data_IF_950936395908
#
_entry.id   IF_950936395908
#
_cell.length_a   1.000
_cell.length_b   1.000
_cell.length_c   1.000
_cell.angle_alpha   90.00
_cell.angle_beta   90.00
_cell.angle_gamma   90.00
#
_symmetry.space_group_name_H-M   'P 1'
#
loop_
_entity.id
_entity.type
_entity.pdbx_description
1 polymer ?
#
# COMPACT_ATOMS: atom_id res chain seq x y z
N UNK A 1 11.21 17.96 -16.65
CA UNK A 1 11.80 17.79 -15.63
C UNK A 1 10.92 16.75 -14.51
N UNK A 2 11.10 15.48 -14.41
CA UNK A 2 10.22 15.41 -13.14
C UNK A 2 10.72 15.42 -11.88
N UNK A 3 9.15 14.68 -10.91
CA UNK A 3 9.37 14.87 -9.59
C UNK A 3 10.19 14.47 -9.14
N UNK A 4 11.27 13.19 -9.81
CA UNK A 4 12.00 12.18 -9.28
C UNK A 4 11.50 10.87 -9.41
N UNK A 5 10.07 10.83 -8.77
CA UNK A 5 9.18 9.54 -8.81
C UNK A 5 9.42 8.95 -9.99
N UNK A 6 9.06 7.25 -10.12
CA UNK A 6 9.00 6.81 -11.14
C UNK A 6 7.65 5.71 -11.09
N UNK A 7 6.82 5.85 -11.26
CA UNK A 7 5.59 5.14 -10.83
C UNK A 7 4.73 5.86 -9.58
N UNK A 8 5.10 5.22 -8.46
CA UNK A 8 4.58 5.99 -7.31
C UNK A 8 5.39 5.75 -6.55
N UNK A 9 4.99 5.97 -5.34
CA UNK A 9 6.09 5.85 -4.00
C UNK A 9 6.15 4.82 -3.32
N UNK A 10 5.64 4.05 -3.64
CA UNK A 10 5.30 2.88 -2.79
C UNK A 10 6.76 1.63 -4.04
N UNK A 11 6.61 2.26 -5.29
CA UNK A 11 7.17 1.56 -6.11
C UNK A 11 8.76 1.39 -6.13
N UNK A 12 9.16 3.18 -5.78
CA UNK A 12 10.25 3.51 -5.50
C UNK A 12 11.40 3.07 -5.17
N UNK A 13 11.03 1.98 -4.15
CA UNK A 13 11.97 1.37 -3.24
C UNK A 13 12.80 -0.06 -4.43
N UNK A 14 11.95 -0.48 -5.62
CA UNK A 14 12.26 -1.62 -6.39
C UNK A 14 13.03 -0.67 -7.86
N UNK A 15 12.33 0.27 -7.88
CA UNK A 15 12.53 1.44 -9.24
C UNK A 15 14.23 1.82 -8.83
N UNK A 16 14.44 2.39 -7.51
CA UNK A 16 16.06 2.22 -7.05
C UNK A 16 17.44 1.40 -7.32
N UNK A 17 16.51 0.16 -6.76
CA UNK A 17 17.17 -1.43 -7.08
C UNK A 17 18.15 -1.41 -8.74
N UNK A 18 16.35 -1.74 -9.34
CA UNK A 18 16.40 -1.83 -10.52
C UNK A 18 17.77 -0.44 -11.21
N UNK A 19 17.55 0.52 -11.07
CA UNK A 19 18.57 1.57 -11.75
C UNK A 19 19.71 1.98 -11.47
N UNK A 20 20.06 1.60 -10.26
CA UNK A 20 21.59 1.49 -9.69
C UNK A 20 22.25 0.11 -10.54
N UNK A 21 21.32 -1.10 -10.53
CA UNK A 21 21.92 -2.36 -10.76
C UNK A 21 22.54 -2.32 -12.53
N UNK A 22 21.23 -1.21 -13.45
CA UNK A 22 21.43 -0.92 -14.70
C UNK A 22 21.96 0.62 -15.64
N UNK A 23 22.73 0.86 -14.71
CA UNK A 23 23.50 2.33 -15.26
C UNK A 23 23.93 2.00 -16.75
N UNK A 24 24.38 0.87 -17.32
CA UNK A 24 24.94 0.48 -17.93
C UNK A 24 23.76 0.97 -19.52
N UNK A 25 22.75 0.82 -19.26
CA UNK A 25 21.49 0.48 -20.09
C UNK A 25 20.61 1.84 -20.51
N UNK A 26 21.01 2.51 -19.28
CA UNK A 26 20.78 4.24 -19.74
C UNK A 26 21.60 5.13 -19.81
N UNK A 27 23.08 5.42 -19.81
CA UNK A 27 23.82 5.71 -20.24
C UNK A 27 23.94 6.10 -21.83
N UNK A 28 23.86 7.28 -21.80
CA UNK A 28 24.47 8.25 -21.27
C UNK A 28 23.45 9.08 -20.62
N UNK A 29 22.09 9.07 -20.65
CA UNK A 29 20.87 9.53 -19.82
C UNK A 29 21.19 9.62 -18.76
N UNK A 30 21.76 10.99 -18.02
CA UNK A 30 21.66 11.12 -16.56
C UNK A 30 20.35 10.70 -15.82
N UNK A 31 20.09 10.15 -14.92
CA UNK A 31 18.99 9.71 -13.97
C UNK A 31 19.69 10.19 -12.52
N UNK A 32 18.98 11.66 -11.64
CA UNK A 32 19.22 11.81 -10.59
C UNK A 32 18.65 11.16 -9.36
N UNK A 33 19.46 10.14 -9.03
CA UNK A 33 19.56 9.35 -8.01
C UNK A 33 19.10 10.36 -6.90
N UNK A 34 19.53 11.28 -6.44
CA UNK A 34 19.73 12.20 -5.49
C UNK A 34 18.38 12.91 -5.05
N UNK A 35 17.79 12.91 -6.18
CA UNK A 35 16.41 13.33 -6.42
C UNK A 35 15.06 12.51 -5.82
N UNK A 36 15.72 11.21 -6.38
CA UNK A 36 14.55 10.36 -5.89
C UNK A 36 14.85 9.59 -4.96
N UNK A 37 15.78 9.60 -4.11
CA UNK A 37 16.57 9.25 -2.72
C UNK A 37 15.74 10.51 -1.96
N UNK A 38 15.59 11.75 -2.28
CA UNK A 38 15.03 12.92 -1.18
C UNK A 38 13.61 12.74 -0.89
N UNK A 39 13.10 12.08 -2.15
CA UNK A 39 11.47 12.03 -2.18
C UNK A 39 10.86 10.54 -1.36
N UNK A 40 11.74 9.17 -1.37
CA UNK A 40 11.38 8.33 -0.70
C UNK A 40 11.76 8.66 0.82
N UNK A 41 12.91 9.18 1.10
CA UNK A 41 13.31 9.99 2.82
C UNK A 41 12.30 10.55 2.89
N UNK A 42 12.06 11.49 2.97
CA UNK A 42 11.05 12.59 2.99
C UNK A 42 8.96 12.22 3.51
N UNK A 43 9.60 10.68 3.04
CA UNK A 43 7.75 10.06 3.30
C UNK A 43 7.86 8.97 4.25
N UNK A 44 6.42 8.88 5.00
CA UNK A 44 6.26 8.24 6.17
C UNK A 44 5.85 7.31 5.94
N UNK A 45 6.29 6.26 6.04
CA UNK A 45 5.93 4.82 5.70
C UNK A 45 5.86 3.70 6.72
N UNK A 46 4.25 3.66 6.64
CA UNK A 46 3.78 2.82 7.78
C UNK A 46 3.63 1.31 7.51
N UNK A 47 3.32 1.22 6.07
CA UNK A 47 3.12 -0.44 5.60
C UNK A 47 4.58 -1.22 5.78
N UNK A 48 4.64 -2.00 6.91
CA UNK A 48 5.74 -2.56 6.93
C UNK A 48 6.73 -3.26 5.54
N UNK A 49 5.91 -3.87 4.46
CA UNK A 49 6.06 -3.86 3.22
C UNK A 49 6.34 -3.15 1.94
N UNK A 50 5.76 -1.90 1.84
CA UNK A 50 6.54 -1.21 1.88
C UNK A 50 7.94 -0.48 2.18
N UNK A 51 8.26 -0.61 3.36
CA UNK A 51 9.59 -0.60 4.21
C UNK A 51 10.16 -1.24 3.61
N UNK A 52 9.82 -2.91 3.50
CA UNK A 52 10.87 -3.97 3.12
C UNK A 52 11.28 -4.20 1.86
N UNK A 53 10.33 -3.06 0.87
CA UNK A 53 10.55 -3.08 -0.73
C UNK A 53 11.88 -1.80 -0.55
N UNK A 54 11.71 -0.90 0.69
CA UNK A 54 12.39 0.13 0.72
C UNK A 54 13.74 0.14 0.64
N UNK A 55 14.04 -0.86 2.12
CA UNK A 55 15.29 -0.25 2.81
C UNK A 55 16.30 -0.87 2.14
N UNK A 56 16.50 -2.25 1.46
CA UNK A 56 17.25 -2.19 0.50
C UNK A 56 18.43 -1.00 -0.08
N UNK A 57 17.58 -0.86 -0.84
CA UNK A 57 17.84 0.86 -1.66
C UNK A 57 18.22 1.84 -1.20
N UNK A 58 17.83 2.39 0.18
CA UNK A 58 18.17 3.32 1.42
C UNK A 58 19.62 2.79 1.91
N UNK A 59 20.25 1.54 2.07
CA UNK A 59 21.17 0.88 2.79
C UNK A 59 22.28 0.68 1.23
N UNK A 60 21.90 1.20 -0.36
CA UNK A 60 22.46 1.27 -0.44
C UNK A 60 23.00 -0.26 -1.76
N UNK A 61 21.53 -1.25 -1.60
CA UNK A 61 21.78 -2.49 -1.73
C UNK A 61 20.79 -3.09 -2.72
N UNK A 62 20.67 -3.86 -3.10
CA UNK A 62 19.61 -4.43 -4.38
C UNK A 62 19.31 -6.10 -4.01
N UNK A 63 18.37 -6.68 -4.24
CA UNK A 63 18.34 -8.46 -4.21
C UNK A 63 19.15 -8.83 -4.87
N UNK A 64 20.22 -8.25 -5.68
CA UNK A 64 21.59 -8.81 -6.77
C UNK A 64 22.44 -9.12 -5.25
N UNK A 65 22.54 -8.32 -4.20
CA UNK A 65 23.24 -8.47 -3.19
C UNK A 65 22.95 -9.92 -2.12
N UNK A 66 22.09 -10.25 -2.36
CA UNK A 66 21.35 -11.34 -1.03
C UNK A 66 22.54 -12.74 -1.25
N UNK A 67 23.23 -13.18 -2.50
CA UNK A 67 24.08 -14.41 -2.48
C UNK A 67 25.54 -13.76 -1.48
N UNK A 68 25.92 -12.16 -1.40
CA UNK A 68 27.14 -11.60 -0.80
C UNK A 68 26.74 -11.53 0.78
N UNK A 69 25.56 -12.24 1.23
CA UNK A 69 25.25 -11.75 2.78
C UNK A 69 26.26 -12.81 3.88
N UNK A 70 27.02 -12.15 4.48
CA UNK A 70 27.71 -12.53 5.59
C UNK A 70 26.67 -12.20 7.27
N UNK A 71 25.78 -13.55 7.26
CA UNK A 71 25.21 -13.70 8.10
C UNK A 71 25.82 -13.76 9.86
N UNK A 72 27.48 -13.93 9.86
CA UNK A 72 28.14 -14.16 10.88
C UNK A 72 28.62 -12.74 11.43
N UNK A 73 28.22 -11.62 10.23
CA UNK A 73 28.52 -10.32 10.85
C UNK A 73 27.69 -9.82 11.38
N UNK A 74 26.37 -10.14 11.91
CA UNK A 74 25.14 -9.78 12.41
C UNK A 74 25.47 -10.02 14.20
N UNK A 75 26.02 -10.77 14.52
CA UNK A 75 26.40 -11.19 15.64
C UNK A 75 26.56 -10.55 16.64
N UNK A 76 27.31 -9.02 16.31
CA UNK A 76 28.31 -7.97 17.15
C UNK A 76 26.82 -6.93 17.13
N UNK A 77 25.95 -7.06 16.85
CA UNK A 77 24.96 -5.40 17.40
C UNK A 77 25.48 -5.52 18.73
N UNK A 78 25.84 -3.99 19.11
CA UNK A 78 25.51 -4.06 21.18
C UNK A 78 23.63 -3.89 21.41
N UNK A 79 23.43 -4.36 22.51
CA UNK A 79 21.89 -3.96 23.46
C UNK A 79 21.55 -2.86 23.13
N UNK A 80 22.42 -1.73 23.11
CA UNK A 80 22.05 -0.78 23.06
C UNK A 80 21.47 0.23 21.49
N UNK A 81 21.55 -0.66 20.06
CA UNK A 81 20.75 -0.27 18.99
C UNK A 81 19.34 -0.90 18.92
N UNK A 82 19.34 -2.15 20.21
CA UNK A 82 17.91 -2.63 20.50
C UNK A 82 16.87 -1.22 20.70
N UNK A 83 16.06 -0.75 19.09
CA UNK A 83 14.50 -0.12 19.54
C UNK A 83 13.65 -0.81 19.91
N UNK A 84 13.27 0.24 21.34
CA UNK A 84 11.86 -0.29 21.97
C UNK A 84 11.04 -1.40 20.85
N UNK A 85 11.51 -2.88 21.45
CA UNK A 85 10.01 -3.58 20.72
C UNK A 85 9.06 -3.16 21.34
N UNK A 86 8.04 -2.37 21.16
CA UNK A 86 6.29 -2.09 20.70
C UNK A 86 5.82 -0.58 20.47
N UNK A 87 5.32 -0.21 19.66
CA UNK A 87 4.90 0.95 19.79
C UNK A 87 3.42 0.78 21.41
N UNK A 88 3.53 1.79 22.38
CA UNK A 88 2.87 1.89 23.26
C UNK A 88 1.26 2.18 22.25
N UNK A 89 0.05 1.04 21.84
CA UNK A 89 -1.07 1.39 21.26
C UNK A 89 -1.41 2.49 22.64
N UNK A 90 -1.47 3.76 22.09
CA UNK A 90 -2.24 4.88 22.60
C UNK A 90 -3.55 4.91 22.80
N UNK A 91 -4.61 3.92 23.10
CA UNK A 91 -5.87 3.91 23.42
C UNK A 91 -6.44 5.15 24.25
N UNK A 92 -6.06 6.36 23.55
CA UNK A 92 -6.74 7.86 24.20
C UNK A 92 -8.03 7.78 23.09
N UNK A 93 -9.06 7.43 24.20
CA UNK A 93 -10.47 7.36 23.08
C UNK A 93 -10.62 9.08 23.09
N UNK A 94 -10.20 9.83 22.27
CA UNK A 94 -10.15 11.21 21.53
C UNK A 94 -11.52 11.08 20.85
N UNK A 95 -12.61 11.54 21.20
CA UNK A 95 -13.83 12.12 20.36
C UNK A 95 -13.33 12.08 19.28
N UNK A 96 -13.41 11.54 18.21
CA UNK A 96 -13.21 12.05 17.24
C UNK A 96 -14.14 12.31 16.33
N UNK A 97 -14.32 13.18 15.89
CA UNK A 97 -15.36 14.15 14.45
C UNK A 97 -15.72 13.52 13.90
N UNK A 98 -17.57 13.32 13.10
CA UNK A 98 -17.60 12.51 12.02
C UNK A 98 -17.11 13.00 11.12
N UNK A 99 -17.08 12.12 10.02
CA UNK A 99 -17.08 12.24 9.05
C UNK A 99 -18.13 11.82 7.73
N UNK A 100 -18.50 12.06 6.86
CA UNK A 100 -19.61 11.27 5.88
C UNK A 100 -18.76 10.97 4.58
N UNK A 101 -19.11 9.93 3.85
CA UNK A 101 -18.21 9.01 2.84
C UNK A 101 -19.34 8.83 1.80
N UNK A 102 -19.08 9.19 0.58
CA UNK A 102 -19.90 8.65 -0.51
C UNK A 102 -19.54 7.59 -0.72
N UNK A 103 -19.83 6.07 -0.81
CA UNK A 103 -19.38 4.87 -1.27
C UNK A 103 -20.66 4.75 -1.96
N UNK A 104 -19.61 4.14 -3.44
CA UNK A 104 -20.47 3.55 -4.21
C UNK A 104 -19.31 1.87 -4.98
N UNK A 105 -20.12 0.93 -5.33
CA UNK A 105 -20.06 -0.04 -6.13
C UNK A 105 -20.29 -0.54 -7.56
N UNK A 106 -19.85 -0.82 -8.41
CA UNK A 106 -20.17 -0.47 -9.61
C UNK A 106 -19.31 -2.09 -10.55
N UNK A 107 -20.29 -2.70 -11.63
CA UNK A 107 -20.18 -3.56 -12.20
C UNK A 107 -20.75 -3.21 -13.35
N UNK A 108 -19.56 -3.42 -14.32
CA UNK A 108 -20.19 -2.88 -15.78
C UNK A 108 -19.38 -3.98 -16.62
N UNK A 109 -18.93 -5.11 -16.32
CA UNK A 109 -17.89 -5.71 -16.85
C UNK A 109 -18.44 -7.60 -16.86
N UNK A 110 -18.55 -8.07 -15.71
CA UNK A 110 -18.66 -9.25 -15.53
C UNK A 110 -20.57 -9.68 -15.08
N UNK A 111 -21.19 -10.60 -15.73
CA UNK A 111 -22.50 -11.07 -15.37
C UNK A 111 -23.49 -10.14 -15.64
N UNK A 112 -23.93 -10.22 -14.23
CA UNK A 112 -25.30 -9.64 -13.94
C UNK A 112 -24.75 -7.73 -13.60
N UNK A 113 -24.91 -6.61 -14.67
CA UNK A 113 -24.24 -4.96 -13.86
C UNK A 113 -25.02 -4.72 -12.84
N UNK A 114 -24.12 -4.16 -11.89
CA UNK A 114 -24.69 -3.63 -10.62
C UNK A 114 -24.28 -2.22 -10.62
N UNK A 115 -25.31 -1.59 -9.94
CA UNK A 115 -24.22 0.09 -8.87
C UNK A 115 -25.36 0.54 -8.07
N UNK A 116 -24.73 -0.22 -6.84
CA UNK A 116 -25.31 0.98 -5.38
C UNK A 116 -24.65 1.87 -5.01
N UNK A 117 -25.21 2.67 -4.28
CA UNK A 117 -24.21 3.58 -3.58
C UNK A 117 -25.17 4.18 -2.60
N UNK A 118 -24.07 4.15 -1.04
CA UNK A 118 -25.23 4.98 -0.30
C UNK A 118 -23.86 5.90 1.05
N UNK A 119 -24.48 6.22 1.53
CA UNK A 119 -23.63 7.57 2.55
C UNK A 119 -23.49 6.63 3.93
N UNK A 120 -21.90 6.72 4.47
CA UNK A 120 -21.63 6.15 4.89
C UNK A 120 -20.97 6.92 6.34
N UNK A 121 -21.24 6.93 7.54
CA UNK A 121 -20.54 7.90 8.57
C UNK A 121 -19.97 7.05 9.40
N UNK A 122 -18.40 7.23 9.29
CA UNK A 122 -17.21 7.20 9.99
C UNK A 122 -16.54 8.26 11.11
N UNK A 123 -15.84 7.70 12.07
CA UNK A 123 -14.89 8.72 12.41
C UNK A 123 -13.80 8.83 11.70
N UNK A 124 -13.41 10.20 12.00
CA UNK A 124 -12.12 11.11 11.19
C UNK A 124 -10.85 10.12 11.79
N UNK A 125 -9.73 9.99 10.65
CA UNK A 125 -9.20 8.78 10.79
C UNK A 125 -9.91 7.60 10.12
N UNK A 126 -10.62 6.95 10.15
CA UNK A 126 -10.77 5.34 9.56
C UNK A 126 -10.64 5.16 8.14
N UNK A 127 -10.51 4.32 8.42
CA UNK A 127 -9.84 3.45 6.91
C UNK A 127 -11.08 3.18 5.69
N UNK A 128 -10.61 2.99 5.06
CA UNK A 128 -11.78 2.32 3.85
C UNK A 128 -12.33 1.25 3.97
N UNK A 129 -11.65 0.02 4.74
CA UNK A 129 -12.13 -1.04 5.05
C UNK A 129 -12.97 -1.07 5.46
N UNK A 130 -12.83 -0.11 7.20
CA UNK A 130 -13.97 0.71 8.08
C UNK A 130 -15.41 1.03 7.66
N UNK A 131 -14.90 1.97 5.74
CA UNK A 131 -16.40 2.25 5.92
C UNK A 131 -16.90 1.21 4.76
N UNK A 132 -16.71 0.25 4.09
CA UNK A 132 -17.27 -0.73 3.47
C UNK A 132 -17.40 -1.86 4.88
N UNK A 133 -17.06 -2.11 6.04
CA UNK A 133 -17.73 -2.58 6.64
C UNK A 133 -19.24 -2.32 7.46
N UNK A 134 -19.16 -0.77 7.93
CA UNK A 134 -20.50 -0.03 8.26
C UNK A 134 -21.02 0.06 7.26
N UNK A 135 -21.05 -0.22 5.73
CA UNK A 135 -21.83 -0.08 4.38
C UNK A 135 -22.51 -1.56 4.18
N UNK A 136 -21.65 -2.76 4.73
CA UNK A 136 -22.33 -4.21 4.46
C UNK A 136 -22.90 -4.56 5.99
N UNK A 137 -23.05 -3.88 7.54
CA UNK A 137 -23.84 -4.21 8.44
C UNK A 137 -25.32 -3.74 8.21
N UNK A 138 -25.20 -1.90 7.32
CA UNK A 138 -26.53 -1.76 7.15
C UNK A 138 -27.17 -2.05 6.14
N UNK A 139 -26.58 -2.63 5.09
CA UNK A 139 -27.12 -3.04 4.05
C UNK A 139 -26.30 -4.41 3.40
N UNK A 140 -26.53 -5.72 3.98
CA UNK A 140 -25.35 -6.53 3.49
C UNK A 140 -25.86 -7.06 1.75
N UNK A 141 -27.09 -7.05 1.73
CA UNK A 141 -27.70 -7.53 0.50
C UNK A 141 -26.46 -7.07 -0.86
N UNK A 142 -26.50 -5.85 -0.74
CA UNK A 142 -25.97 -5.11 -1.60
C UNK A 142 -24.44 -4.66 -1.40
N UNK A 143 -23.57 -4.54 -0.21
CA UNK A 143 -22.35 -4.25 0.37
C UNK A 143 -21.49 -5.17 0.98
N UNK A 144 -22.27 -6.23 1.05
CA UNK A 144 -20.87 -7.49 1.20
C UNK A 144 -19.64 -7.60 0.50
N UNK A 145 -18.67 -7.95 1.25
CA UNK A 145 -17.42 -8.14 0.54
C UNK A 145 -16.87 -9.25 1.69
N UNK A 146 -16.07 -9.73 0.98
CA UNK A 146 -14.66 -10.96 1.36
C UNK A 146 -13.38 -10.15 1.29
N UNK A 147 -12.31 -10.73 1.90
CA UNK A 147 -11.09 -10.23 2.16
C UNK A 147 -10.01 -11.51 2.34
N UNK A 148 -8.98 -11.03 1.92
CA UNK A 148 -7.86 -12.32 2.47
C UNK A 148 -6.77 -11.75 2.69
N UNK A 149 -5.92 -12.10 3.99
CA UNK A 149 -4.89 -11.44 4.40
C UNK A 149 -3.15 -11.71 3.94
N UNK A 150 -2.54 -10.40 2.85
CA UNK A 150 -1.57 -10.55 2.14
C UNK A 150 -0.34 -9.94 3.13
N UNK A 151 1.13 -10.09 2.20
CA UNK A 151 2.12 -9.35 2.84
C UNK A 151 2.17 -7.65 2.77
N UNK A 152 1.08 -7.15 1.89
CA UNK A 152 0.48 -6.21 1.84
C UNK A 152 -0.54 -5.50 2.99
N UNK A 153 -1.35 -6.51 3.67
CA UNK A 153 -2.39 -6.15 4.05
C UNK A 153 -3.63 -6.79 3.67
N UNK A 154 -4.68 -6.41 4.33
CA UNK A 154 -6.13 -7.09 3.91
C UNK A 154 -6.42 -6.28 2.35
N UNK A 155 -6.51 -8.01 1.64
CA UNK A 155 -7.22 -7.57 0.14
C UNK A 155 -8.25 -8.20 -0.13
N UNK A 156 -9.02 -6.90 -0.97
CA UNK A 156 -10.53 -7.61 -0.99
C UNK A 156 -10.50 -8.35 -2.28
N UNK A 157 -11.07 -9.27 -1.97
CA UNK A 157 -11.34 -10.71 -3.22
C UNK A 157 -12.61 -10.45 -3.91
N UNK A 158 -13.81 -9.85 -3.12
CA UNK A 158 -15.20 -10.27 -3.44
C UNK A 158 -16.18 -9.47 -3.23
N UNK A 159 -16.98 -8.57 -4.04
CA UNK A 159 -17.99 -7.74 -3.43
C UNK A 159 -19.10 -7.97 -4.36
N UNK A 160 -20.55 -7.73 -3.33
CA UNK A 160 -21.96 -8.25 -3.95
C UNK A 160 -21.73 -9.43 -4.83
N UNK A 161 -21.01 -10.28 -4.01
CA UNK A 161 -21.21 -11.71 -4.50
C UNK A 161 -20.10 -12.12 -5.71
N UNK A 162 -19.77 -10.93 -6.35
CA UNK A 162 -18.93 -11.09 -7.52
C UNK A 162 -17.09 -11.45 -6.94
N UNK A 163 -16.62 -11.94 -7.23
CA UNK A 163 -15.13 -12.47 -6.73
C UNK A 163 -14.35 -12.07 -8.11
N UNK A 164 -12.88 -11.64 -7.83
CA UNK A 164 -11.73 -11.18 -8.27
C UNK A 164 -11.59 -12.76 -8.73
N UNK A 165 -10.96 -12.29 -10.49
CA UNK A 165 -10.53 -13.80 -10.80
C UNK A 165 -9.22 -13.26 -11.88
N UNK A 166 -8.04 -14.60 -11.44
CA UNK A 166 -6.75 -14.28 -11.91
C UNK A 166 -6.45 -14.72 -12.98
N UNK A 167 -7.29 -15.72 -13.87
CA UNK A 167 -7.26 -15.76 -14.90
C UNK A 167 -8.27 -15.20 -16.02
N UNK A 168 -9.22 -14.63 -15.86
CA UNK A 168 -9.82 -13.63 -16.39
C UNK A 168 -9.29 -11.91 -16.59
N UNK A 169 -8.15 -12.20 -15.26
CA UNK A 169 -7.61 -10.95 -15.06
C UNK A 169 -8.70 -9.58 -14.75
N UNK A 170 -9.83 -10.18 -13.72
CA UNK A 170 -10.24 -8.85 -12.97
C UNK A 170 -10.09 -9.10 -11.48
N UNK A 171 -10.41 -7.95 -11.34
CA UNK A 171 -10.18 -7.69 -9.88
C UNK A 171 -11.06 -5.91 -9.56
N UNK A 172 -11.24 -5.74 -8.27
CA UNK A 172 -11.62 -4.70 -7.55
C UNK A 172 -10.70 -3.64 -7.40
N UNK A 173 -10.76 -2.45 -8.22
CA UNK A 173 -10.30 -1.42 -8.15
C UNK A 173 -10.93 -0.03 -6.77
N UNK A 174 -10.15 0.43 -6.36
CA UNK A 174 -10.59 1.44 -5.14
C UNK A 174 -10.18 2.58 -6.17
N UNK A 175 -11.21 3.40 -6.02
CA UNK A 175 -10.94 4.68 -6.48
C UNK A 175 -11.72 6.23 -5.53
N UNK A 176 -11.13 7.23 -5.49
CA UNK A 176 -11.52 8.95 -4.98
C UNK A 176 -11.42 9.90 -5.73
N UNK A 177 -12.70 10.15 -5.77
CA UNK A 177 -13.28 11.16 -6.79
C UNK A 177 -12.58 10.96 -8.11
N UNK A 178 -12.65 9.34 -9.09
CA UNK A 178 -11.81 8.84 -9.87
C UNK A 178 -10.65 8.70 -10.26
N UNK A 179 -9.94 9.02 -9.08
CA UNK A 179 -8.38 8.71 -9.19
C UNK A 179 -7.99 7.21 -8.16
N UNK A 180 -7.39 6.32 -9.02
CA UNK A 180 -7.01 5.35 -8.15
C UNK A 180 -6.14 5.69 -6.88
N UNK A 181 -6.18 4.71 -6.38
CA UNK A 181 -5.70 4.62 -4.50
C UNK A 181 -4.72 4.56 -4.94
N UNK A 182 -3.63 4.31 -3.92
CA UNK A 182 -2.04 3.74 -3.78
C UNK A 182 -2.15 3.30 -3.16
N UNK A 183 -2.91 2.92 -1.79
CA UNK A 183 -2.67 2.19 -1.07
C UNK A 183 -4.22 1.49 -1.27
N UNK A 184 -3.78 0.62 -0.12
CA UNK A 184 -5.12 -0.90 0.30
C UNK A 184 -6.17 -0.23 0.81
N UNK A 185 -7.15 -1.04 1.38
CA UNK A 185 -8.18 -0.65 1.92
C UNK A 185 -7.99 -0.48 3.09
N UNK A 186 -6.98 -0.78 3.91
CA UNK A 186 -7.15 -1.31 5.32
C UNK A 186 -5.72 -0.03 5.93
#
# INVERSE_FOLDING_TARGET
KGNGVIGNIYSMGLALQALEATREFYAPRTWDCAQAFSVVYGHDYQQPMAIAQLLPALLGKSYLDVAGLDCAATKDVPPSQQLPLSPMLGTHGIPRDLIQVYWSISNTLQGKHFHCSTSVTVPNGSTLLQVMEVAAEDNPQDFSFQTEETSWGTYVTSIHGLAANTDDRTYWQFLSAGNALEEGGG
#
